data_IF_576920958828
#
_entry.id   IF_576920958828
#
_cell.length_a   1.000
_cell.length_b   1.000
_cell.length_c   1.000
_cell.angle_alpha   90.00
_cell.angle_beta   90.00
_cell.angle_gamma   90.00
#
_symmetry.space_group_name_H-M   'P 1'
#
loop_
_entity.id
_entity.type
_entity.pdbx_description
1 polymer ?
#
# COMPACT_ATOMS: atom_id res chain seq x y z
N UNK A 1 5.85 -1.91 -10.32
CA UNK A 1 6.61 -2.66 -9.16
C UNK A 1 8.40 -2.45 -8.82
N UNK A 2 9.14 -2.48 -9.32
CA UNK A 2 10.50 -2.18 -9.61
C UNK A 2 11.03 -0.94 -8.98
N UNK A 3 10.06 -0.11 -9.29
CA UNK A 3 10.59 1.05 -8.60
C UNK A 3 10.56 1.19 -6.70
N UNK A 4 8.94 0.92 -6.27
CA UNK A 4 8.44 0.42 -5.16
C UNK A 4 9.62 -0.47 -4.45
N UNK A 5 9.79 -1.50 -5.60
CA UNK A 5 10.63 -2.33 -4.60
C UNK A 5 12.18 -1.79 -3.67
N UNK A 6 12.47 -0.71 -4.75
CA UNK A 6 14.20 -0.54 -4.91
C UNK A 6 13.66 0.53 -3.67
N UNK A 7 12.73 0.93 -3.34
CA UNK A 7 12.42 1.94 -2.23
C UNK A 7 11.74 1.60 -0.88
N UNK A 8 12.00 -0.04 -1.07
CA UNK A 8 11.93 -0.36 0.55
C UNK A 8 10.13 -0.50 0.92
N UNK A 9 9.27 -0.07 -0.44
CA UNK A 9 7.59 0.24 -0.38
C UNK A 9 7.00 -1.12 -0.22
N UNK A 10 7.83 -2.45 -0.80
CA UNK A 10 7.37 -3.61 -1.01
C UNK A 10 7.65 -4.98 0.09
N UNK A 11 6.60 -5.45 0.84
CA UNK A 11 6.85 -6.23 1.18
C UNK A 11 6.88 -7.68 0.15
N UNK A 12 7.27 -8.66 0.16
CA UNK A 12 7.33 -9.86 -0.45
C UNK A 12 7.57 -11.48 -0.02
N UNK A 13 6.29 -11.86 -0.07
CA UNK A 13 5.70 -12.98 0.10
C UNK A 13 4.77 -13.20 1.12
N UNK A 14 4.58 -14.39 2.01
CA UNK A 14 3.75 -14.00 2.65
C UNK A 14 3.38 -13.92 4.47
N UNK A 15 4.64 -14.35 4.63
CA UNK A 15 5.69 -13.76 5.95
C UNK A 15 5.93 -12.54 6.09
N UNK A 16 6.68 -11.75 5.97
CA UNK A 16 6.79 -10.37 5.19
C UNK A 16 5.24 -9.42 5.69
N UNK A 17 4.50 -10.14 4.44
CA UNK A 17 3.12 -9.39 3.84
C UNK A 17 2.18 -9.12 4.75
N UNK A 18 2.17 -10.74 6.04
CA UNK A 18 1.57 -10.54 7.31
C UNK A 18 1.67 -9.75 8.37
N UNK A 19 3.42 -9.91 8.41
CA UNK A 19 4.19 -8.77 9.48
C UNK A 19 3.76 -6.94 8.89
N UNK A 20 3.53 -6.93 7.49
CA UNK A 20 3.31 -5.14 7.34
C UNK A 20 1.83 -4.99 7.45
N UNK A 21 1.08 -5.92 7.42
CA UNK A 21 -0.56 -5.77 7.76
C UNK A 21 -0.40 -6.10 9.35
N UNK A 22 -0.55 -7.00 10.06
CA UNK A 22 -0.49 -6.58 11.45
C UNK A 22 -0.01 -5.43 11.85
N UNK A 23 1.65 -5.13 11.65
CA UNK A 23 1.98 -3.74 11.91
C UNK A 23 1.49 -2.58 11.49
N UNK A 24 0.22 -2.69 10.40
CA UNK A 24 -1.32 -1.48 9.56
C UNK A 24 0.03 -0.64 8.73
N UNK A 25 1.01 -1.30 8.57
CA UNK A 25 2.30 -0.70 7.43
C UNK A 25 1.25 -1.15 6.17
N UNK A 26 1.17 -2.03 5.63
CA UNK A 26 0.42 -2.20 4.32
C UNK A 26 -0.67 -1.31 4.09
N UNK A 27 -0.74 -0.88 2.80
CA UNK A 27 -1.85 -0.01 2.27
C UNK A 27 -2.93 -0.84 1.51
N UNK A 28 -2.22 -1.78 0.59
CA UNK A 28 -2.54 -2.58 -0.88
C UNK A 28 -1.86 -3.63 -0.53
N UNK A 29 -2.68 -5.22 -0.98
CA UNK A 29 -1.76 -6.43 -1.01
C UNK A 29 -2.89 -6.67 -2.07
N UNK A 30 -1.42 -7.55 -2.98
CA UNK A 30 -1.65 -7.60 -4.27
C UNK A 30 -1.61 -9.47 -4.44
N UNK A 31 -2.42 -10.32 -4.83
CA UNK A 31 -2.05 -11.27 -5.04
C UNK A 31 -2.03 -12.10 -6.28
N UNK A 32 -1.29 -12.35 -7.26
CA UNK A 32 -0.94 -13.49 -8.48
C UNK A 32 -2.90 -13.58 -8.90
N UNK A 33 -2.44 -13.51 -10.04
CA UNK A 33 -3.88 -13.93 -10.54
C UNK A 33 -4.40 -15.11 -10.78
N UNK A 34 -3.09 -16.54 -10.76
CA UNK A 34 -2.87 -17.76 -10.62
C UNK A 34 -2.58 -18.05 -9.38
N UNK A 35 -2.72 -17.31 -8.22
CA UNK A 35 -2.70 -17.78 -6.73
C UNK A 35 -3.78 -18.64 -6.13
N UNK A 36 -3.32 -19.51 -5.86
CA UNK A 36 -4.28 -20.87 -5.22
C UNK A 36 -4.92 -20.43 -3.78
N UNK A 37 -6.05 -20.67 -3.94
CA UNK A 37 -7.19 -20.04 -3.53
C UNK A 37 -6.75 -20.03 -1.62
N UNK A 38 -6.22 -20.31 -1.12
CA UNK A 38 -5.63 -20.64 0.37
C UNK A 38 -4.71 -19.26 0.35
N UNK A 39 -3.81 -19.04 -0.74
CA UNK A 39 -3.10 -18.51 -0.42
C UNK A 39 -3.95 -16.47 -0.86
N UNK A 40 -4.71 -16.24 -1.64
CA UNK A 40 -5.89 -15.39 -1.77
C UNK A 40 -6.80 -15.25 -0.51
N UNK A 41 -7.06 -16.71 0.42
CA UNK A 41 -8.39 -16.20 1.68
C UNK A 41 -7.22 -15.68 2.52
N UNK A 42 -5.75 -16.08 2.71
CA UNK A 42 -4.74 -15.35 4.09
C UNK A 42 -4.40 -13.89 3.07
N UNK A 43 -4.60 -13.90 2.22
CA UNK A 43 -4.43 -12.40 1.78
C UNK A 43 -5.39 -11.64 2.11
N UNK A 44 -6.69 -11.97 2.21
CA UNK A 44 -7.92 -11.17 2.84
C UNK A 44 -8.05 -10.89 4.13
N UNK A 45 -7.09 -12.04 4.80
CA UNK A 45 -7.33 -12.13 6.03
C UNK A 45 -6.68 -10.93 6.38
N UNK A 46 -5.15 -11.26 5.87
CA UNK A 46 -4.21 -9.77 6.57
C UNK A 46 -4.85 -8.58 5.96
N UNK A 47 -5.55 -8.43 4.89
CA UNK A 47 -5.72 -7.05 4.36
C UNK A 47 -6.97 -6.75 5.30
N UNK A 48 -7.87 -8.07 6.20
CA UNK A 48 -8.70 -7.64 7.16
C UNK A 48 -8.50 -7.09 8.58
N UNK A 49 -7.18 -7.83 8.62
CA UNK A 49 -6.61 -7.44 9.73
C UNK A 49 -5.71 -6.19 10.14
N UNK A 50 -5.21 -6.20 9.14
CA UNK A 50 -4.73 -4.69 8.87
C UNK A 50 -5.09 -3.60 8.40
N UNK A 51 -6.45 -3.55 8.12
CA UNK A 51 -7.19 -2.36 7.85
C UNK A 51 -6.88 -1.79 6.61
N UNK A 52 -6.82 -2.99 5.59
CA UNK A 52 -5.82 -2.30 3.87
C UNK A 52 -6.62 -3.46 3.19
N UNK A 53 -6.29 -2.81 1.81
CA UNK A 53 -7.32 -3.27 0.77
C UNK A 53 -6.33 -4.50 0.35
N UNK A 54 -7.45 -5.52 -0.44
CA UNK A 54 -6.61 -6.76 -1.07
C UNK A 54 -7.24 -6.67 -2.39
N UNK A 55 -6.50 -6.97 -3.54
CA UNK A 55 -6.81 -7.13 -4.84
C UNK A 55 -5.70 -8.02 -5.44
N UNK A 56 -6.88 -8.51 -6.36
CA UNK A 56 -6.28 -9.55 -7.76
C UNK A 56 -4.86 -8.54 -8.34
N UNK A 57 -4.09 -9.17 -8.71
CA UNK A 57 -2.67 -8.06 -9.72
C UNK A 57 -2.74 -8.97 -10.72
N UNK A 58 -3.06 -8.19 -12.33
CA UNK A 58 -3.35 -8.97 -13.55
C UNK A 58 -1.98 -9.72 -14.42
N UNK A 59 -1.37 -10.37 -13.57
CA UNK A 59 -0.16 -11.44 -13.74
C UNK A 59 0.09 -12.36 -13.12
N UNK A 60 0.14 -13.57 -13.82
CA UNK A 60 0.95 -15.04 -12.99
C UNK A 60 1.80 -14.81 -11.79
N UNK A 61 1.92 -15.79 -10.81
CA UNK A 61 3.13 -15.74 -10.16
C UNK A 61 4.53 -15.69 -10.50
N UNK A 62 4.61 -15.99 -11.89
CA UNK A 62 6.07 -15.71 -12.31
C UNK A 62 6.06 -14.29 -13.05
N UNK A 63 5.62 -13.91 -13.55
CA UNK A 63 5.48 -12.23 -14.14
C UNK A 63 5.52 -11.45 -13.12
N UNK A 64 5.00 -11.76 -12.24
CA UNK A 64 4.50 -10.88 -10.77
C UNK A 64 5.92 -10.90 -10.30
N UNK A 65 6.67 -12.10 -9.89
CA UNK A 65 7.88 -12.74 -8.80
C UNK A 65 8.98 -11.68 -9.82
N UNK A 66 9.03 -11.92 -10.87
CA UNK A 66 10.11 -10.95 -11.97
C UNK A 66 10.21 -9.64 -11.55
N UNK A 67 8.76 -9.52 -11.47
CA UNK A 67 8.71 -7.36 -11.51
C UNK A 67 9.34 -7.27 -9.96
N UNK A 68 9.23 -8.29 -9.08
CA UNK A 68 9.97 -8.26 -7.61
C UNK A 68 10.81 -8.83 -7.61
N UNK A 69 11.94 -9.12 -8.69
CA UNK A 69 13.06 -9.38 -8.28
C UNK A 69 13.24 -10.92 -7.46
N UNK A 70 11.88 -11.27 -7.54
CA UNK A 70 12.02 -12.92 -7.22
C UNK A 70 11.61 -14.54 -8.30
N UNK A 71 11.99 -15.46 -8.22
CA UNK A 71 11.40 -16.51 -9.08
C UNK A 71 9.97 -16.60 -9.57
N UNK A 72 9.00 -16.37 -8.59
CA UNK A 72 7.85 -16.35 -8.46
C UNK A 72 7.23 -16.39 -7.18
N UNK A 73 5.97 -15.38 -6.91
CA UNK A 73 5.16 -14.64 -6.06
C UNK A 73 3.69 -14.71 -5.96
N UNK A 74 3.30 -15.65 -5.16
CA UNK A 74 2.00 -15.24 -4.65
C UNK A 74 1.15 -14.30 -4.55
N UNK A 75 1.78 -13.03 -3.21
CA UNK A 75 1.31 -12.32 -2.58
C UNK A 75 2.41 -10.93 -2.44
N UNK A 76 2.35 -9.85 -2.13
CA UNK A 76 3.09 -9.00 -2.07
C UNK A 76 2.08 -7.66 -1.34
N UNK A 77 2.63 -7.12 -0.65
CA UNK A 77 2.23 -5.89 -0.29
C UNK A 77 2.91 -4.45 0.09
N UNK A 78 2.30 -3.74 -0.85
CA UNK A 78 2.77 -1.65 -0.89
C UNK A 78 2.44 -1.26 -0.10
N UNK A 79 3.14 -1.24 1.31
CA UNK A 79 3.57 -0.42 2.24
C UNK A 79 3.36 1.60 1.93
N UNK A 80 3.97 1.79 1.03
CA UNK A 80 3.58 3.30 1.01
C UNK A 80 2.55 3.95 0.17
N UNK A 81 2.03 4.89 0.44
CA UNK A 81 0.98 5.07 0.55
C UNK A 81 0.47 5.44 -1.43
N UNK A 82 1.70 6.39 -1.89
CA UNK A 82 1.83 6.87 -2.98
C UNK A 82 2.28 6.08 -4.23
N UNK A 83 2.78 4.67 -3.77
CA UNK A 83 2.89 3.91 -4.88
C UNK A 83 1.36 2.87 -5.14
N UNK A 84 1.18 2.51 -3.71
CA UNK A 84 -0.14 1.86 -4.05
C UNK A 84 -0.82 2.72 -4.93
N UNK A 85 -1.27 4.53 -4.25
CA UNK A 85 -2.02 4.81 -5.28
C UNK A 85 -1.73 4.89 -6.68
N UNK A 86 -0.58 5.24 -6.94
CA UNK A 86 0.02 5.00 -8.67
C UNK A 86 -0.54 4.20 -9.25
N UNK A 87 -0.10 2.70 -8.48
CA UNK A 87 -0.59 1.47 -8.90
C UNK A 87 -1.68 1.11 -9.21
N UNK A 88 -2.72 1.65 -8.19
CA UNK A 88 -4.15 1.26 -8.30
C UNK A 88 -4.67 1.64 -9.72
N UNK A 89 -3.53 2.86 -9.94
CA UNK A 89 -5.00 4.36 -10.71
C UNK A 89 -4.62 3.90 -11.94
N UNK A 90 -3.32 3.01 -12.29
CA UNK A 90 -3.31 2.76 -13.77
C UNK A 90 -3.58 1.50 -14.05
N UNK A 91 -4.00 0.20 -12.77
CA UNK A 91 -4.59 -0.69 -12.79
C UNK A 91 -6.24 0.23 -13.11
N UNK A 92 -6.72 0.63 -12.68
CA UNK A 92 -8.27 1.28 -12.82
C UNK A 92 -8.27 1.66 -13.98
N UNK A 93 -7.09 2.85 -14.95
CA UNK A 93 -7.06 2.64 -16.32
C UNK A 93 -7.44 2.04 -17.18
N UNK A 94 -7.11 0.65 -16.73
CA UNK A 94 -7.39 -0.18 -17.74
C UNK A 94 -8.54 -1.18 -17.43
N UNK A 95 -8.74 -0.91 -16.15
CA UNK A 95 -10.34 -2.41 -15.81
C UNK A 95 -10.63 -1.73 -14.75
N UNK A 96 -11.67 -0.33 -14.89
CA UNK A 96 -12.46 0.49 -13.72
C UNK A 96 -13.06 0.04 -13.06
N UNK A 97 -14.02 -1.36 -13.46
CA UNK A 97 -14.92 -2.19 -13.00
C UNK A 97 -14.37 -2.78 -12.07
N UNK A 98 -13.08 -3.49 -12.01
CA UNK A 98 -12.48 -4.28 -10.88
C UNK A 98 -11.56 -3.20 -9.95
N UNK A 99 -11.10 -2.20 -10.50
CA UNK A 99 -9.75 -1.49 -9.51
C UNK A 99 -10.67 0.26 -9.47
N UNK A 100 -11.78 0.60 -10.05
CA UNK A 100 -12.49 1.76 -9.47
C UNK A 100 -12.29 1.84 -8.13
N UNK A 101 -12.93 1.63 -7.14
CA UNK A 101 -13.29 1.61 -6.42
C UNK A 101 -12.20 1.44 -5.05
N UNK A 102 -11.24 0.87 -5.47
CA UNK A 102 -10.18 0.74 -4.20
C UNK A 102 -9.44 2.13 -5.07
N UNK A 103 -9.25 2.59 -6.01
CA UNK A 103 -8.26 3.87 -6.74
C UNK A 103 -8.73 4.98 -5.70
N UNK A 104 -9.97 4.97 -5.67
CA UNK A 104 -10.83 6.05 -4.88
C UNK A 104 -10.52 6.28 -3.16
N UNK A 105 -10.95 5.05 -2.71
CA UNK A 105 -10.80 4.47 -1.13
C UNK A 105 -8.82 4.93 -1.09
N UNK A 106 -7.99 4.83 -1.87
CA UNK A 106 -6.55 4.64 -1.69
C UNK A 106 -6.30 6.92 -2.07
N UNK A 107 -6.65 7.24 -3.27
CA UNK A 107 -6.85 8.86 -3.23
C UNK A 107 -7.33 9.56 -1.44
N UNK A 108 -8.76 8.90 -1.18
CA UNK A 108 -8.98 9.61 0.05
C UNK A 108 -7.84 9.59 1.30
N UNK A 109 -7.13 8.00 1.55
CA UNK A 109 -6.35 7.80 1.86
C UNK A 109 -5.07 8.54 1.87
N UNK A 110 -4.71 8.76 0.79
CA UNK A 110 -3.35 9.47 0.13
C UNK A 110 -3.77 11.04 0.71
N UNK A 111 -4.69 11.31 0.35
CA UNK A 111 -4.93 12.99 0.79
C UNK A 111 -5.21 12.75 2.37
N UNK A 112 -5.54 11.94 2.88
CA UNK A 112 -5.14 12.35 4.42
C UNK A 112 -3.75 12.33 4.90
N UNK A 113 -3.23 11.25 4.50
CA UNK A 113 -1.98 11.31 4.65
C UNK A 113 -0.98 12.58 4.03
N UNK A 114 -0.88 13.24 3.33
CA UNK A 114 -0.72 14.49 2.55
C UNK A 114 -0.95 15.68 4.04
N UNK A 115 -2.22 16.03 4.17
CA UNK A 115 -3.08 16.79 5.26
C UNK A 115 -2.05 16.69 6.52
N UNK A 116 -1.87 14.86 6.79
CA UNK A 116 -1.33 14.92 8.43
C UNK A 116 0.22 15.45 8.35
N UNK A 117 1.05 14.80 6.79
CA UNK A 117 2.26 15.14 7.07
C UNK A 117 2.93 16.68 6.63
N UNK A 118 1.77 17.74 6.32
CA UNK A 118 1.92 18.89 6.35
C UNK A 118 1.71 19.66 7.46
N UNK A 119 1.16 19.20 8.27
CA UNK A 119 0.24 19.39 9.67
C UNK A 119 1.74 19.78 10.71
N UNK A 120 2.37 17.65 10.49
CA UNK A 120 3.64 17.87 11.43
C UNK A 120 4.54 18.25 10.66
N UNK A 121 4.53 18.32 9.46
CA UNK A 121 6.14 19.37 9.16
C UNK A 121 6.09 20.88 9.50
N UNK A 122 4.80 21.45 9.55
CA UNK A 122 4.48 22.65 10.05
C UNK A 122 4.73 22.79 11.35
N UNK A 123 3.98 21.94 12.21
CA UNK A 123 4.43 21.95 14.12
C UNK A 123 5.94 21.88 14.20
N UNK A 124 6.50 20.92 13.74
CA UNK A 124 8.12 20.75 13.47
C UNK A 124 8.76 21.82 13.14
N UNK A 125 8.32 22.66 12.10
CA UNK A 125 8.55 24.38 11.98
C UNK A 125 8.54 25.17 13.09
N UNK A 126 7.61 25.09 13.29
CA UNK A 126 6.97 25.99 14.80
C UNK A 126 7.89 25.61 15.85
N UNK A 127 7.96 24.24 16.16
CA UNK A 127 9.20 24.18 17.39
C UNK A 127 10.61 24.43 17.11
N UNK A 128 11.21 24.49 15.79
CA UNK A 128 12.42 25.06 15.32
C UNK A 128 12.16 26.34 15.35
N UNK A 129 11.50 27.00 15.34
CA UNK A 129 11.00 28.43 15.45
C UNK A 129 11.50 29.36 16.78
N UNK A 130 10.77 28.02 18.02
CA UNK A 130 10.96 29.20 18.94
C UNK A 130 9.25 29.46 19.32
N UNK A 131 8.16 29.69 17.90
CA UNK A 131 7.17 29.81 18.64
C UNK A 131 6.49 29.16 19.16
N UNK A 132 6.15 29.40 20.92
CA UNK A 132 5.37 28.44 21.65
C UNK A 132 3.43 29.14 21.16
N UNK A 133 3.02 28.09 21.61
CA UNK A 133 1.50 28.55 21.37
C UNK A 133 1.30 29.61 22.60
N UNK A 134 0.85 30.91 21.95
CA UNK A 134 0.25 32.04 22.91
C UNK A 134 -1.06 31.21 23.48
N UNK A 135 -1.20 30.68 24.25
CA UNK A 135 -2.63 30.40 24.96
C UNK A 135 -3.01 32.01 25.66
N UNK A 136 -4.07 31.99 24.81
CA UNK A 136 -4.94 33.31 24.96
C UNK A 136 -5.48 32.51 25.90
N UNK A 137 -5.37 33.19 27.05
CA UNK A 137 -6.39 33.53 28.32
C UNK A 137 -7.66 33.76 28.35
#
# INVERSE_FOLDING_TARGET
MGLALRAGAVAVGEEPVGAAARGKKARVIFTARDAAASSVRRAYSFAHAGSCLCLPFPADKDAFGRALGRTSVAMCAVTDIGFAQSLVKKLAAADGETYGAASQALDIKAKRARERKEEQAQHEKNLRQGKRRVHAA
#
